data_IF_362612158900
#
_entry.id   IF_362612158900
#
_cell.length_a   1.000
_cell.length_b   1.000
_cell.length_c   1.000
_cell.angle_alpha   90.00
_cell.angle_beta   90.00
_cell.angle_gamma   90.00
#
_symmetry.space_group_name_H-M   'P 1'
#
loop_
_entity.id
_entity.type
_entity.pdbx_description
1 polymer ?
#
# COMPACT_ATOMS: atom_id res chain seq x y z
N UNK A 1 -10.58 -28.15 -17.83
CA UNK A 1 -10.68 -27.12 -16.75
C UNK A 1 -8.88 -26.71 -15.92
N UNK A 2 -8.59 -25.18 -16.17
CA UNK A 2 -7.82 -25.00 -14.86
C UNK A 2 -8.44 -25.22 -13.56
N UNK A 3 -6.92 -26.18 -12.94
CA UNK A 3 -6.99 -26.74 -11.38
C UNK A 3 -7.42 -25.24 -10.55
N UNK A 4 -8.44 -24.79 -9.97
CA UNK A 4 -8.48 -23.59 -8.85
C UNK A 4 -7.45 -23.94 -7.65
N UNK A 5 -6.51 -24.80 -7.98
CA UNK A 5 -5.62 -24.87 -6.56
C UNK A 5 -4.29 -24.58 -7.05
N UNK A 6 -3.93 -23.96 -8.32
CA UNK A 6 -2.33 -23.62 -8.95
C UNK A 6 -2.56 -22.20 -7.94
N UNK A 7 -1.63 -21.83 -7.43
CA UNK A 7 -1.23 -20.28 -6.48
C UNK A 7 -0.87 -19.49 -7.54
N UNK A 8 -0.78 -19.83 -8.47
CA UNK A 8 -0.44 -18.58 -10.21
C UNK A 8 -1.67 -18.17 -10.69
N UNK A 9 -2.65 -18.79 -10.48
CA UNK A 9 -4.46 -18.69 -10.58
C UNK A 9 -4.64 -17.91 -9.91
N UNK A 10 -4.92 -18.30 -8.70
CA UNK A 10 -4.98 -17.58 -7.63
C UNK A 10 -4.64 -16.06 -7.29
N UNK A 11 -3.01 -15.47 -7.41
CA UNK A 11 -2.52 -14.95 -7.48
C UNK A 11 -3.11 -14.09 -8.63
N UNK A 12 -3.00 -14.52 -9.79
CA UNK A 12 -3.88 -13.69 -10.75
C UNK A 12 -5.12 -13.33 -10.41
N UNK A 13 -6.23 -13.77 -10.34
CA UNK A 13 -7.16 -13.58 -9.38
C UNK A 13 -7.46 -12.34 -8.44
N UNK A 14 -6.65 -12.50 -7.35
CA UNK A 14 -6.75 -11.69 -6.48
C UNK A 14 -5.61 -10.38 -6.84
N UNK A 15 -5.19 -10.39 -8.09
CA UNK A 15 -4.98 -9.23 -8.43
C UNK A 15 -5.74 -8.22 -9.57
N UNK A 16 -6.16 -9.34 -10.57
CA UNK A 16 -7.40 -8.45 -11.07
C UNK A 16 -8.38 -8.00 -10.08
N UNK A 17 -9.01 -8.69 -8.37
CA UNK A 17 -9.96 -7.88 -7.56
C UNK A 17 -8.98 -6.83 -7.23
N UNK A 18 -8.32 -6.55 -6.93
CA UNK A 18 -7.25 -5.68 -6.39
C UNK A 18 -7.28 -4.29 -7.50
N UNK A 19 -6.68 -4.46 -8.30
CA UNK A 19 -7.28 -3.29 -10.14
C UNK A 19 -8.85 -2.77 -9.57
N UNK A 20 -9.39 -3.62 -9.51
CA UNK A 20 -11.11 -3.20 -9.69
C UNK A 20 -11.37 -2.47 -8.52
N UNK A 21 -10.87 -2.94 -7.11
CA UNK A 21 -11.03 -2.27 -5.92
C UNK A 21 -10.60 -0.88 -5.89
N UNK A 22 -9.22 -0.71 -6.64
CA UNK A 22 -8.29 0.84 -6.02
C UNK A 22 -9.31 1.53 -7.46
N UNK A 23 -9.52 1.19 -9.07
CA UNK A 23 -10.97 2.15 -9.49
C UNK A 23 -12.14 2.17 -9.08
N UNK A 24 -12.47 1.37 -8.48
CA UNK A 24 -13.81 1.62 -7.58
C UNK A 24 -13.90 2.59 -6.50
N UNK A 25 -12.80 2.58 -5.79
CA UNK A 25 -12.88 3.43 -4.69
C UNK A 25 -12.04 4.79 -5.05
N UNK A 26 -11.97 5.30 -6.26
CA UNK A 26 -10.91 6.12 -6.49
C UNK A 26 -11.99 7.43 -5.94
N UNK A 27 -13.59 7.33 -5.55
CA UNK A 27 -13.95 8.75 -4.90
C UNK A 27 -14.14 8.55 -3.36
N UNK A 28 -13.55 7.65 -2.60
CA UNK A 28 -13.72 7.38 -1.61
C UNK A 28 -12.37 6.72 -0.84
N UNK A 29 -11.98 7.65 0.30
CA UNK A 29 -10.67 6.83 0.87
C UNK A 29 -11.33 5.54 1.45
N UNK A 30 -9.92 4.62 0.86
CA UNK A 30 -10.30 3.13 0.89
C UNK A 30 -8.52 2.80 1.37
N UNK A 31 -8.74 1.63 2.53
CA UNK A 31 -7.61 1.27 2.93
C UNK A 31 -7.22 0.07 2.94
N UNK A 32 -6.21 -0.53 1.65
CA UNK A 32 -6.10 -2.02 1.13
C UNK A 32 -5.12 -2.42 2.12
N UNK A 33 -4.81 -3.81 2.48
CA UNK A 33 -3.51 -4.36 3.05
C UNK A 33 -3.03 -5.12 2.22
N UNK A 34 -2.16 -5.25 1.73
CA UNK A 34 -1.66 -6.62 0.47
C UNK A 34 -0.64 -7.58 1.29
N UNK A 35 -0.19 -8.49 1.74
CA UNK A 35 1.13 -9.33 2.20
C UNK A 35 1.66 -9.51 1.30
N UNK A 36 2.59 -9.87 1.12
CA UNK A 36 3.86 -10.52 -0.13
C UNK A 36 4.82 -11.16 0.26
N UNK A 37 5.21 -12.29 0.79
CA UNK A 37 6.52 -12.73 0.99
C UNK A 37 7.32 -12.71 0.48
N UNK A 38 7.42 -12.45 -1.10
CA UNK A 38 8.88 -11.86 -2.36
C UNK A 38 8.73 -11.01 -2.46
N UNK A 39 9.92 -10.11 -2.15
CA UNK A 39 10.04 -8.48 -1.86
C UNK A 39 10.22 -8.25 -3.96
N UNK A 40 10.73 -8.61 -4.41
CA UNK A 40 10.87 -8.74 -6.11
C UNK A 40 9.38 -8.82 -6.61
N UNK A 41 8.71 -10.08 -6.45
CA UNK A 41 7.25 -9.93 -6.67
C UNK A 41 6.27 -8.79 -6.40
N UNK A 42 6.85 -8.36 -5.53
CA UNK A 42 5.74 -7.09 -4.62
C UNK A 42 6.06 -5.76 -5.71
N UNK A 43 7.69 -5.81 -5.57
CA UNK A 43 7.72 -4.79 -7.05
C UNK A 43 7.27 -4.94 -7.88
N UNK A 44 7.22 -5.98 -8.77
CA UNK A 44 7.00 -6.06 -10.22
C UNK A 44 5.13 -6.05 -9.98
N UNK A 45 4.46 -6.32 -9.19
CA UNK A 45 3.37 -6.10 -9.05
C UNK A 45 2.76 -4.70 -8.68
N UNK A 46 3.97 -4.26 -7.81
CA UNK A 46 3.44 -2.74 -7.65
C UNK A 46 3.93 -1.34 -8.97
N UNK A 47 4.59 -2.03 -9.89
CA UNK A 47 4.85 -1.06 -11.25
C UNK A 47 3.89 -1.70 -12.39
N UNK A 48 3.01 -3.34 -11.80
CA UNK A 48 2.42 -3.76 -12.88
C UNK A 48 0.76 -2.99 -12.68
N UNK A 49 0.20 -2.91 -11.49
CA UNK A 49 -1.07 -2.32 -11.25
C UNK A 49 -0.60 -0.58 -11.63
N UNK A 50 0.45 -0.24 -10.91
CA UNK A 50 0.53 1.72 -11.59
C UNK A 50 0.54 1.87 -12.83
N UNK A 51 0.66 1.06 -13.55
CA UNK A 51 0.81 1.31 -15.34
C UNK A 51 -0.70 0.21 -15.60
N UNK A 52 -1.10 -0.08 -15.37
CA UNK A 52 -2.44 -0.65 -15.73
C UNK A 52 -3.75 0.30 -15.24
N UNK A 53 -3.44 1.23 -14.24
CA UNK A 53 -4.69 2.10 -13.76
C UNK A 53 -5.50 2.96 -14.81
N UNK A 54 -6.80 3.02 -14.23
CA UNK A 54 -7.58 3.95 -15.17
C UNK A 54 -6.88 5.34 -15.45
N UNK A 55 -6.95 5.82 -16.45
CA UNK A 55 -6.95 7.00 -16.90
C UNK A 55 -7.36 8.54 -16.15
N UNK A 56 -6.31 9.18 -15.47
CA UNK A 56 -7.00 10.16 -14.56
C UNK A 56 -6.83 9.51 -12.99
N UNK A 57 -6.41 8.42 -12.59
CA UNK A 57 -6.02 7.96 -11.63
C UNK A 57 -4.79 8.24 -11.25
N UNK A 58 -3.56 8.88 -10.19
CA UNK A 58 -2.33 9.38 -10.31
C UNK A 58 -1.99 8.30 -9.57
N UNK A 59 -0.90 7.79 -9.39
CA UNK A 59 0.06 6.54 -8.74
C UNK A 59 1.14 7.53 -7.96
N UNK A 60 1.05 7.11 -6.45
CA UNK A 60 2.04 8.05 -5.64
C UNK A 60 3.16 6.83 -4.75
N UNK A 61 4.13 6.51 -4.72
CA UNK A 61 5.06 5.73 -3.65
C UNK A 61 5.15 6.57 -2.12
N UNK A 62 5.15 6.30 -1.61
CA UNK A 62 5.52 6.88 0.08
C UNK A 62 6.00 5.54 1.25
N UNK A 63 6.75 5.67 1.93
CA UNK A 63 7.76 5.00 2.66
C UNK A 63 7.18 5.27 4.40
N UNK A 64 6.73 4.37 5.09
CA UNK A 64 6.50 4.97 6.21
C UNK A 64 8.28 4.34 6.99
N UNK A 65 8.97 5.66 7.54
CA UNK A 65 9.87 5.98 8.50
C UNK A 65 10.01 5.77 9.63
N UNK A 66 11.36 4.87 9.88
CA UNK A 66 11.77 4.07 11.18
C UNK A 66 11.65 4.80 12.16
N UNK A 67 11.76 4.39 13.63
CA UNK A 67 11.40 4.93 14.77
C UNK A 67 10.15 5.76 15.12
N UNK A 68 9.10 6.45 14.22
CA UNK A 68 8.10 7.13 13.92
C UNK A 68 7.47 6.66 12.93
N UNK A 69 6.92 5.42 13.01
CA UNK A 69 6.17 4.84 11.73
C UNK A 69 4.69 5.13 11.50
N UNK A 70 4.51 6.38 10.90
CA UNK A 70 3.31 6.87 11.07
C UNK A 70 2.58 6.95 9.55
N UNK A 71 1.53 5.71 9.00
CA UNK A 71 1.00 5.97 7.62
C UNK A 71 0.12 7.67 7.90
N UNK A 72 -0.39 8.30 8.81
CA UNK A 72 -1.00 10.06 8.39
C UNK A 72 0.03 10.70 8.16
N UNK A 73 1.29 10.82 8.60
CA UNK A 73 2.29 11.69 8.98
C UNK A 73 2.97 11.48 7.27
N UNK A 74 2.73 10.07 6.53
CA UNK A 74 3.67 9.90 5.32
C UNK A 74 2.86 10.82 4.40
N UNK A 75 1.20 10.11 4.42
CA UNK A 75 0.19 10.70 3.68
C UNK A 75 0.28 12.24 3.75
N UNK A 76 0.22 12.74 4.67
CA UNK A 76 -0.20 14.16 5.23
C UNK A 76 0.80 15.07 4.19
N UNK A 77 2.88 14.93 4.53
CA UNK A 77 4.06 14.97 4.22
C UNK A 77 3.64 15.10 2.60
N UNK A 78 3.17 14.20 1.56
CA UNK A 78 2.53 13.65 0.31
C UNK A 78 1.92 15.06 0.06
N UNK A 79 0.82 14.67 0.88
CA UNK A 79 -0.43 15.81 0.58
C UNK A 79 0.42 17.48 0.06
N UNK A 80 0.93 17.72 1.76
CA UNK A 80 1.81 19.14 1.82
C UNK A 80 2.64 19.53 0.83
N UNK A 81 3.41 18.16 -0.14
CA UNK A 81 4.05 18.54 -1.79
C UNK A 81 3.20 18.73 -2.56
N UNK A 82 2.37 17.89 -2.67
CA UNK A 82 1.62 17.65 -4.26
C UNK A 82 0.16 18.27 -4.32
N UNK A 83 0.31 19.36 -5.23
CA UNK A 83 -0.59 19.97 -6.00
C UNK A 83 -1.74 19.21 -6.11
N UNK A 84 -1.77 18.23 -7.35
CA UNK A 84 -3.05 17.60 -7.06
C UNK A 84 -3.40 17.25 -6.15
N UNK A 85 -2.75 16.53 -4.89
CA UNK A 85 -3.84 15.94 -4.04
C UNK A 85 -4.38 16.97 -2.82
N UNK A 86 -3.63 18.42 -3.34
CA UNK A 86 -4.90 19.26 -2.30
C UNK A 86 -5.59 19.52 -2.97
N UNK A 87 -5.52 19.36 -4.85
CA UNK A 87 -6.99 19.97 -4.85
C UNK A 87 -8.68 18.65 -5.22
N UNK A 88 -7.73 17.18 -4.18
CA UNK A 88 -9.01 16.32 -3.94
C UNK A 88 -8.96 15.47 -5.52
N UNK A 89 -7.59 15.41 -6.41
CA UNK A 89 -7.26 14.44 -7.44
C UNK A 89 -7.60 12.80 -6.70
N UNK A 90 -7.86 11.78 -8.03
CA UNK A 90 -7.91 10.93 -7.56
C UNK A 90 -6.11 10.38 -7.58
N UNK A 91 -6.50 9.16 -6.62
CA UNK A 91 -4.80 8.84 -6.26
C UNK A 91 -5.23 7.67 -5.84
N UNK A 92 -4.49 6.52 -6.19
CA UNK A 92 -3.93 5.41 -5.32
C UNK A 92 -1.99 5.84 -4.58
N UNK A 93 -2.40 5.63 -3.02
CA UNK A 93 -0.57 6.19 -2.49
C UNK A 93 -0.62 4.41 -2.04
N UNK A 94 0.65 4.18 -2.59
CA UNK A 94 1.40 3.21 -1.90
C UNK A 94 2.48 2.86 -1.53
N UNK A 95 2.10 2.82 -0.17
CA UNK A 95 2.67 2.88 1.50
C UNK A 95 3.83 1.43 1.42
N UNK A 96 4.88 1.86 1.57
CA UNK A 96 6.44 0.65 1.74
C UNK A 96 6.92 0.63 2.94
N UNK A 97 7.71 0.04 3.75
CA UNK A 97 8.73 0.12 4.66
C UNK A 97 8.02 -0.50 6.21
N UNK A 98 6.67 -0.46 6.10
CA UNK A 98 6.22 -1.45 7.00
C UNK A 98 6.58 -2.96 7.39
N UNK A 99 7.29 -3.42 6.19
CA UNK A 99 7.79 -4.65 6.40
C UNK A 99 9.31 -4.66 7.34
N UNK A 100 9.97 -3.40 7.00
CA UNK A 100 11.24 -3.09 7.81
C UNK A 100 10.87 -2.64 8.71
N UNK A 101 10.31 -2.79 9.38
CA UNK A 101 9.36 -2.23 10.70
C UNK A 101 10.10 -3.32 11.68
N UNK A 102 10.50 -3.38 13.31
CA UNK A 102 11.07 -4.03 14.22
C UNK A 102 10.21 -4.62 14.66
N UNK A 103 9.69 -6.24 14.96
CA UNK A 103 8.69 -6.65 15.29
C UNK A 103 9.36 -7.06 17.17
N UNK A 104 10.61 -6.94 17.71
CA UNK A 104 11.62 -6.77 18.58
C UNK A 104 11.46 -5.67 19.26
N UNK A 105 11.41 -5.46 20.54
CA UNK A 105 11.15 -4.41 21.19
C UNK A 105 12.68 -3.37 21.82
N UNK A 106 13.61 -3.93 21.32
CA UNK A 106 15.02 -3.45 21.18
C UNK A 106 15.09 -1.96 22.45
N UNK A 107 14.32 -2.21 23.52
CA UNK A 107 14.95 -1.66 25.15
C UNK A 107 13.55 -0.50 25.20
N UNK A 108 12.53 -0.29 24.18
CA UNK A 108 11.31 0.21 24.58
C UNK A 108 10.00 -0.50 25.12
N UNK A 109 9.20 0.46 25.19
CA UNK A 109 7.47 -0.58 25.73
C UNK A 109 7.05 -0.86 24.30
N UNK A 110 7.29 -0.24 23.34
CA UNK A 110 6.39 -0.95 22.13
C UNK A 110 7.26 -1.37 20.92
N UNK A 111 6.89 -2.28 20.16
CA UNK A 111 7.92 -2.15 19.13
C UNK A 111 7.32 -1.44 18.06
N UNK A 112 8.55 -1.15 16.74
CA UNK A 112 8.39 -0.21 15.86
C UNK A 112 6.55 -0.58 15.04
N UNK A 113 6.69 -2.44 15.17
CA UNK A 113 5.59 -2.71 14.67
C UNK A 113 4.21 -2.12 15.38
N UNK A 114 4.21 -3.11 16.63
CA UNK A 114 3.06 -2.69 17.24
C UNK A 114 2.55 -1.22 17.65
N UNK A 115 3.76 0.07 17.10
CA UNK A 115 3.35 1.42 17.15
C UNK A 115 2.08 1.35 16.02
N UNK A 116 2.76 1.06 14.55
CA UNK A 116 2.29 1.08 13.25
C UNK A 116 0.90 1.05 13.32
N UNK A 117 0.99 -0.55 13.83
CA UNK A 117 -0.31 -1.09 13.61
C UNK A 117 -1.25 -0.59 14.82
N UNK A 118 -1.20 0.20 15.95
CA UNK A 118 -1.82 0.84 16.93
C UNK A 118 -2.18 2.09 15.88
N UNK A 119 -1.65 2.73 14.82
CA UNK A 119 -1.84 3.64 14.12
C UNK A 119 -3.15 3.34 12.93
N UNK A 120 -3.70 2.29 12.83
CA UNK A 120 -4.30 1.96 12.06
C UNK A 120 -6.03 1.76 12.42
N UNK A 121 -5.90 1.33 13.46
CA UNK A 121 -7.05 1.24 14.95
C UNK A 121 -8.06 3.11 15.10
#
# INVERSE_FOLDING_TARGET
>A
MPNLSDPAVANEDNYEELLVSLEAAADKFNLLLAVCDDIHYREELIERYEQELELGIRHYRVMVARGEPSLRSAITQLVATEEYLRQGGKAVVTVTGAEKLYFLKLGQERSEQEVFFGYLQ
#
